data_IF_551110607228
#
_entry.id   IF_551110607228
#
_cell.length_a   1.000
_cell.length_b   1.000
_cell.length_c   1.000
_cell.angle_alpha   90.00
_cell.angle_beta   90.00
_cell.angle_gamma   90.00
#
_symmetry.space_group_name_H-M   'P 1'
#
loop_
_entity.id
_entity.type
_entity.pdbx_description
1 polymer ?
#
# COMPACT_ATOMS: atom_id res chain seq x y z
N UNK A 1 -38.38 -14.47 19.81
CA UNK A 1 -37.96 -16.05 20.35
C UNK A 1 -39.20 -16.23 21.57
N UNK A 2 -39.83 -15.11 22.64
CA UNK A 2 -40.52 -15.39 23.22
C UNK A 2 -42.21 -15.99 22.82
N UNK A 3 -42.78 -15.31 21.94
CA UNK A 3 -43.63 -15.51 20.80
C UNK A 3 -43.19 -16.93 19.81
N UNK A 4 -42.16 -17.48 19.76
CA UNK A 4 -42.16 -19.01 19.18
C UNK A 4 -41.46 -20.14 20.23
N UNK A 5 -41.35 -19.27 21.47
CA UNK A 5 -41.97 -20.58 22.52
C UNK A 5 -42.48 -21.52 23.11
N UNK A 6 -43.79 -20.87 22.42
CA UNK A 6 -45.11 -21.48 22.65
C UNK A 6 -45.46 -21.76 21.49
N UNK A 7 -44.77 -21.70 19.94
CA UNK A 7 -45.09 -22.43 19.04
C UNK A 7 -44.34 -24.04 19.24
N UNK A 8 -42.92 -23.37 19.72
CA UNK A 8 -42.26 -24.95 19.91
C UNK A 8 -42.65 -25.76 21.29
N UNK A 9 -43.37 -25.17 21.99
CA UNK A 9 -43.85 -25.75 23.54
C UNK A 9 -45.08 -26.68 22.25
N UNK A 10 -46.03 -26.39 21.83
CA UNK A 10 -47.12 -26.59 21.39
C UNK A 10 -47.06 -28.11 20.13
N UNK A 11 -45.62 -27.42 19.51
CA UNK A 11 -45.28 -29.06 18.47
C UNK A 11 -44.93 -30.09 18.99
N UNK A 12 -44.05 -29.65 20.13
CA UNK A 12 -43.41 -30.70 21.38
C UNK A 12 -45.11 -31.82 22.17
N UNK A 13 -45.84 -30.76 22.27
CA UNK A 13 -47.39 -31.43 22.80
C UNK A 13 -47.65 -32.24 21.64
N UNK A 14 -47.82 -32.10 20.17
CA UNK A 14 -48.24 -32.82 19.14
C UNK A 14 -46.98 -34.22 18.91
N UNK A 15 -46.13 -34.13 19.65
CA UNK A 15 -45.37 -35.48 19.18
C UNK A 15 -44.04 -34.99 18.18
N UNK A 16 -43.86 -33.61 18.25
CA UNK A 16 -42.87 -33.31 17.33
C UNK A 16 -40.94 -33.97 17.72
N UNK A 17 -40.80 -34.89 17.21
CA UNK A 17 -38.68 -34.75 17.79
C UNK A 17 -38.14 -34.01 17.64
N UNK A 18 -36.79 -33.78 18.25
CA UNK A 18 -35.74 -32.78 18.76
C UNK A 18 -35.20 -32.67 17.74
N UNK A 19 -35.08 -33.78 16.42
CA UNK A 19 -34.56 -33.77 15.04
C UNK A 19 -35.35 -32.80 14.28
N UNK A 20 -36.79 -33.26 14.34
CA UNK A 20 -37.36 -32.22 13.48
C UNK A 20 -37.51 -30.53 13.99
N UNK A 21 -37.40 -30.44 15.12
CA UNK A 21 -37.47 -28.89 15.62
C UNK A 21 -35.92 -28.49 15.08
N UNK A 22 -35.22 -29.07 15.14
CA UNK A 22 -33.73 -28.76 14.39
C UNK A 22 -33.95 -28.47 13.47
N UNK A 23 -33.91 -29.36 12.56
CA UNK A 23 -34.35 -29.26 10.94
C UNK A 23 -34.93 -28.31 10.60
N UNK A 24 -36.15 -27.86 11.00
CA UNK A 24 -37.11 -27.01 10.83
C UNK A 24 -36.10 -24.99 11.41
N UNK A 25 -36.05 -25.48 12.90
CA UNK A 25 -34.78 -23.87 12.92
C UNK A 25 -33.64 -23.53 11.98
N UNK A 26 -33.02 -24.74 11.41
CA UNK A 26 -31.66 -24.64 10.74
C UNK A 26 -32.00 -24.42 8.88
N UNK A 27 -33.37 -25.12 8.84
CA UNK A 27 -33.66 -24.64 7.23
C UNK A 27 -34.26 -23.11 7.22
N UNK A 28 -34.74 -22.85 8.25
CA UNK A 28 -35.14 -21.12 8.49
C UNK A 28 -34.30 -20.09 8.73
N UNK A 29 -32.91 -20.51 9.15
CA UNK A 29 -32.21 -19.77 9.25
C UNK A 29 -30.68 -19.68 8.32
N UNK A 30 -31.49 -21.05 7.04
CA UNK A 30 -30.14 -21.25 6.14
C UNK A 30 -31.11 -20.76 4.94
N UNK A 31 -32.21 -20.67 4.61
CA UNK A 31 -32.87 -19.53 4.36
C UNK A 31 -32.98 -17.79 4.03
N UNK A 32 -32.37 -17.53 5.25
CA UNK A 32 -31.92 -15.95 5.44
C UNK A 32 -30.69 -16.09 5.13
N UNK A 33 -29.67 -16.86 5.80
CA UNK A 33 -28.52 -16.99 5.15
C UNK A 33 -28.16 -16.54 3.87
N UNK A 34 -29.08 -17.34 2.88
CA UNK A 34 -28.97 -17.31 1.07
C UNK A 34 -29.53 -16.04 1.20
N UNK A 35 -30.77 -15.42 1.45
CA UNK A 35 -30.73 -14.33 1.42
C UNK A 35 -29.60 -12.89 1.63
N UNK A 36 -29.47 -13.13 2.63
CA UNK A 36 -28.10 -11.80 3.27
C UNK A 36 -27.33 -12.33 2.37
N UNK A 37 -26.71 -13.48 2.00
CA UNK A 37 -25.44 -13.71 0.92
C UNK A 37 -26.10 -13.27 -0.49
N UNK A 38 -26.70 -13.25 -1.30
CA UNK A 38 -27.31 -12.77 -2.70
C UNK A 38 -27.26 -11.33 -1.99
N UNK A 39 -27.74 -10.28 -1.25
CA UNK A 39 -27.53 -9.18 -0.71
C UNK A 39 -25.90 -8.52 -0.94
N UNK A 40 -25.72 -9.31 -0.10
CA UNK A 40 -24.17 -9.17 0.03
C UNK A 40 -23.18 -9.31 -1.10
N UNK A 41 -23.70 -10.10 -1.72
CA UNK A 41 -23.01 -10.34 -3.25
C UNK A 41 -23.43 -9.23 -4.25
N UNK A 42 -24.47 -8.66 -4.16
CA UNK A 42 -24.98 -8.18 -4.92
C UNK A 42 -24.30 -6.48 -4.56
N UNK A 43 -24.33 -5.97 -3.34
CA UNK A 43 -23.74 -4.99 -3.01
C UNK A 43 -22.05 -4.63 -2.67
N UNK A 44 -21.43 -6.10 -3.46
CA UNK A 44 -20.20 -6.44 -3.43
C UNK A 44 -19.70 -5.92 -4.94
N UNK A 45 -20.83 -6.43 -5.61
CA UNK A 45 -20.45 -6.09 -7.28
C UNK A 45 -20.42 -4.78 -7.40
N UNK A 46 -22.21 -4.15 -7.05
CA UNK A 46 -21.77 -3.04 -7.30
C UNK A 46 -20.80 -2.04 -6.62
N UNK A 47 -20.29 -1.99 -5.44
CA UNK A 47 -18.99 -1.47 -4.92
C UNK A 47 -17.50 -1.72 -5.98
N UNK A 48 -17.65 -3.06 -6.56
CA UNK A 48 -16.59 -3.31 -7.25
C UNK A 48 -15.80 -2.06 -8.28
N UNK A 49 -17.12 -1.63 -9.19
CA UNK A 49 -16.92 -0.75 -10.03
C UNK A 49 -16.29 0.43 -9.77
N UNK A 50 -16.62 1.27 -8.58
CA UNK A 50 -15.86 2.22 -8.14
C UNK A 50 -14.68 2.43 -7.23
N UNK A 51 -14.26 1.57 -6.54
CA UNK A 51 -13.49 0.84 -6.29
C UNK A 51 -12.21 0.90 -6.85
N UNK A 52 -12.36 -0.42 -8.34
CA UNK A 52 -11.83 -0.23 -9.60
C UNK A 52 -11.39 0.77 -10.10
N UNK A 53 -12.14 1.61 -10.14
CA UNK A 53 -11.76 3.12 -10.48
C UNK A 53 -10.72 3.91 -10.40
N UNK A 54 -10.95 3.83 -8.49
CA UNK A 54 -10.52 4.89 -8.23
C UNK A 54 -9.44 4.38 -7.23
N UNK A 55 -9.02 3.15 -7.10
CA UNK A 55 -7.79 2.29 -6.18
C UNK A 55 -6.67 1.14 -7.15
N UNK A 56 -7.34 1.15 -8.33
CA UNK A 56 -6.86 0.28 -9.05
C UNK A 56 -6.35 -0.86 -8.45
N UNK A 57 -7.23 -1.46 -8.00
CA UNK A 57 -7.29 -2.53 -7.04
C UNK A 57 -7.69 -3.87 -7.85
N UNK A 58 -6.61 -4.54 -8.64
CA UNK A 58 -6.58 -5.38 -9.44
C UNK A 58 -6.82 -6.66 -8.65
N UNK A 59 -8.34 -6.95 -8.38
CA UNK A 59 -8.99 -7.86 -7.74
C UNK A 59 -8.47 -9.35 -9.23
N UNK A 60 -7.93 -10.04 -7.88
CA UNK A 60 -7.78 -11.22 -8.96
C UNK A 60 -8.87 -11.98 -8.46
N UNK A 61 -9.97 -12.69 -9.03
CA UNK A 61 -10.95 -13.22 -8.25
C UNK A 61 -10.32 -14.91 -8.26
N UNK A 62 -10.06 -15.18 -7.09
CA UNK A 62 -9.55 -16.44 -6.56
C UNK A 62 -10.87 -17.41 -6.64
N UNK A 63 -11.59 -17.52 -7.62
CA UNK A 63 -13.13 -18.30 -7.71
C UNK A 63 -12.83 -19.52 -6.43
N UNK A 64 -11.91 -20.60 -5.97
CA UNK A 64 -12.13 -21.81 -5.87
C UNK A 64 -12.03 -20.99 -4.04
N UNK A 65 -11.64 -20.04 -3.40
CA UNK A 65 -11.38 -19.36 -2.67
C UNK A 65 -12.68 -18.84 -1.86
N UNK A 66 -12.82 -18.21 -2.94
CA UNK A 66 -14.76 -17.38 -2.68
C UNK A 66 -15.72 -18.76 -2.80
N UNK A 67 -15.49 -18.72 -3.76
CA UNK A 67 -16.75 -20.75 -3.33
C UNK A 67 -16.87 -20.85 -2.19
N UNK A 68 -15.51 -21.69 -1.88
CA UNK A 68 -14.83 -22.28 -0.73
C UNK A 68 -15.74 -21.45 0.69
N UNK A 69 -14.97 -19.89 1.04
CA UNK A 69 -15.49 -19.31 2.04
C UNK A 69 -17.32 -19.30 1.90
N UNK A 70 -18.22 -18.77 0.90
CA UNK A 70 -19.83 -18.86 0.57
C UNK A 70 -20.66 -20.15 1.32
N UNK A 71 -19.85 -21.16 0.73
CA UNK A 71 -20.09 -22.06 1.34
C UNK A 71 -20.03 -22.65 2.64
N UNK A 72 -18.95 -22.49 3.24
CA UNK A 72 -18.78 -22.72 4.49
C UNK A 72 -19.35 -21.84 5.67
N UNK A 73 -19.66 -20.49 5.26
CA UNK A 73 -20.54 -19.26 5.94
C UNK A 73 -22.17 -20.14 5.77
N UNK A 74 -22.50 -20.36 4.67
CA UNK A 74 -23.76 -20.93 4.32
C UNK A 74 -23.83 -22.22 5.50
N UNK A 75 -22.99 -22.93 5.32
CA UNK A 75 -23.19 -24.29 6.76
C UNK A 75 -22.90 -23.43 7.56
N UNK A 76 -22.05 -23.06 8.39
CA UNK A 76 -21.78 -23.06 9.70
C UNK A 76 -23.02 -21.23 10.47
N UNK A 77 -22.97 -20.52 9.37
CA UNK A 77 -24.05 -19.49 10.21
C UNK A 77 -25.23 -19.89 10.79
N UNK A 78 -25.64 -21.26 9.70
CA UNK A 78 -26.83 -21.31 10.40
C UNK A 78 -27.07 -22.23 11.32
N UNK A 79 -26.18 -23.16 11.36
CA UNK A 79 -26.09 -24.02 12.28
C UNK A 79 -25.57 -23.13 13.49
N UNK A 80 -24.37 -22.19 13.98
CA UNK A 80 -24.67 -21.61 14.86
C UNK A 80 -25.55 -21.36 15.29
N UNK A 81 -26.37 -20.57 14.65
CA UNK A 81 -27.98 -19.84 15.04
C UNK A 81 -28.47 -20.78 15.60
N UNK A 82 -28.89 -21.92 15.22
CA UNK A 82 -29.88 -22.85 15.58
C UNK A 82 -29.74 -23.42 16.61
N UNK A 83 -28.09 -23.81 17.05
CA UNK A 83 -27.59 -24.47 18.26
C UNK A 83 -28.50 -23.85 19.69
N UNK A 84 -28.17 -22.57 19.67
CA UNK A 84 -28.91 -21.70 21.39
C UNK A 84 -30.01 -22.01 21.31
N UNK A 85 -30.73 -21.70 20.42
CA UNK A 85 -32.41 -21.68 20.41
C UNK A 85 -33.00 -23.53 20.28
N UNK A 86 -32.32 -23.93 20.09
CA UNK A 86 -32.31 -25.46 19.79
C UNK A 86 -31.95 -26.21 21.18
N UNK A 87 -31.52 -26.28 21.88
CA UNK A 87 -30.92 -26.43 23.31
C UNK A 87 -31.68 -26.00 24.41
N UNK A 88 -31.90 -24.33 24.36
CA UNK A 88 -33.25 -23.49 25.06
C UNK A 88 -35.24 -24.61 25.00
N UNK A 89 -35.07 -24.95 23.87
CA UNK A 89 -36.11 -25.54 23.70
C UNK A 89 -36.10 -27.21 23.89
N UNK A 90 -35.00 -27.82 23.92
CA UNK A 90 -35.14 -29.53 24.48
C UNK A 90 -35.19 -29.28 25.77
N UNK A 91 -34.56 -28.16 26.77
CA UNK A 91 -34.66 -28.76 27.81
C UNK A 91 -35.42 -28.21 28.47
N UNK A 92 -36.38 -27.05 28.02
CA UNK A 92 -37.88 -26.39 28.76
C UNK A 92 -38.75 -27.97 27.96
N UNK A 93 -39.27 -28.37 29.59
CA UNK A 93 -40.56 -28.34 29.14
C UNK A 93 -41.79 -28.14 28.70
N UNK A 94 -42.74 -28.57 28.15
CA UNK A 94 -43.96 -28.30 27.61
C UNK A 94 -44.82 -27.30 28.46
N UNK A 95 -44.91 -27.90 30.00
CA UNK A 95 -45.66 -27.29 30.39
C UNK A 95 -45.22 -25.86 30.72
N UNK A 96 -43.96 -25.80 31.13
CA UNK A 96 -43.48 -24.43 31.83
C UNK A 96 -42.99 -23.58 30.69
N UNK A 97 -43.01 -24.14 29.35
CA UNK A 97 -43.31 -22.90 27.99
C UNK A 97 -44.34 -22.14 27.53
N UNK A 98 -45.61 -22.74 27.87
CA UNK A 98 -47.08 -22.64 28.33
C UNK A 98 -47.58 -21.67 29.37
N UNK A 99 -47.12 -22.08 30.39
CA UNK A 99 -47.62 -21.08 31.92
C UNK A 99 -46.67 -20.08 31.91
N UNK A 100 -45.01 -19.75 31.57
CA UNK A 100 -44.63 -18.52 31.77
C UNK A 100 -44.71 -17.32 31.24
N UNK A 101 -46.25 -17.11 31.91
CA UNK A 101 -46.56 -15.46 31.88
C UNK A 101 -45.97 -15.22 33.61
N UNK A 102 -45.08 -13.94 33.20
CA UNK A 102 -44.40 -13.64 34.62
C UNK A 102 -42.77 -13.49 34.77
N UNK A 103 -42.23 -15.06 34.30
CA UNK A 103 -40.61 -14.40 35.17
C UNK A 103 -39.35 -14.78 33.75
N UNK A 104 -39.58 -13.22 33.69
CA UNK A 104 -38.70 -12.24 32.78
C UNK A 104 -37.22 -11.78 33.17
N UNK A 105 -36.68 -12.24 34.80
CA UNK A 105 -35.71 -11.80 34.95
C UNK A 105 -34.30 -12.63 33.73
N UNK A 106 -34.63 -14.11 34.74
CA UNK A 106 -33.42 -14.64 33.75
C UNK A 106 -33.02 -14.56 32.36
N UNK A 107 -34.35 -14.52 31.45
CA UNK A 107 -34.09 -14.48 29.98
C UNK A 107 -33.66 -12.97 29.94
N UNK A 108 -33.73 -12.00 30.48
CA UNK A 108 -33.10 -10.50 30.55
C UNK A 108 -32.01 -10.19 30.66
N UNK A 109 -31.19 -11.15 31.57
CA UNK A 109 -30.02 -10.92 31.49
C UNK A 109 -28.76 -11.37 30.44
N UNK A 110 -29.23 -12.50 29.93
CA UNK A 110 -28.68 -13.12 28.86
C UNK A 110 -29.06 -12.30 27.39
N UNK A 111 -29.82 -11.84 27.48
CA UNK A 111 -30.62 -11.16 26.05
C UNK A 111 -29.44 -9.95 25.98
N UNK A 112 -29.30 -9.20 27.50
CA UNK A 112 -29.03 -7.83 27.19
C UNK A 112 -27.80 -8.08 27.26
N UNK A 113 -26.67 -8.93 28.00
CA UNK A 113 -25.38 -9.53 27.46
C UNK A 113 -25.18 -9.36 26.11
N UNK A 114 -26.08 -10.21 25.70
CA UNK A 114 -25.80 -10.72 23.85
C UNK A 114 -25.45 -9.26 23.23
N UNK A 115 -26.60 -8.30 23.43
CA UNK A 115 -27.10 -7.23 22.81
C UNK A 115 -25.84 -6.32 22.72
N UNK A 116 -25.52 -6.13 24.60
CA UNK A 116 -24.08 -5.31 25.05
C UNK A 116 -22.51 -5.87 24.18
N UNK A 117 -22.57 -7.02 24.03
CA UNK A 117 -21.45 -7.59 22.89
C UNK A 117 -21.69 -7.07 22.08
N UNK A 118 -22.83 -7.25 21.31
CA UNK A 118 -23.03 -7.00 19.44
C UNK A 118 -22.69 -5.65 19.43
N UNK A 119 -23.02 -4.30 20.51
CA UNK A 119 -22.72 -3.16 20.49
C UNK A 119 -21.38 -2.41 20.43
N UNK A 120 -21.48 -3.67 21.60
CA UNK A 120 -19.45 -3.00 21.52
C UNK A 120 -18.31 -3.41 20.45
N UNK A 121 -18.85 -4.57 19.58
CA UNK A 121 -18.46 -5.13 18.08
C UNK A 121 -18.13 -4.53 17.37
N UNK A 122 -19.82 -4.01 17.06
CA UNK A 122 -20.17 -2.92 16.04
C UNK A 122 -19.13 -1.93 16.71
N UNK A 123 -19.43 -1.37 17.47
CA UNK A 123 -19.14 0.19 18.32
C UNK A 123 -17.34 -0.04 17.99
N UNK A 124 -16.38 -1.14 18.18
CA UNK A 124 -15.20 -1.06 17.27
C UNK A 124 -14.82 -1.21 16.15
N UNK A 125 -15.75 -1.83 15.10
CA UNK A 125 -15.69 -1.92 13.83
C UNK A 125 -16.08 -0.29 13.17
N UNK A 126 -16.57 0.46 14.04
CA UNK A 126 -16.69 1.66 13.49
C UNK A 126 -15.73 2.49 13.70
N UNK A 127 -15.01 2.37 14.78
CA UNK A 127 -13.97 3.30 15.37
C UNK A 127 -12.80 2.73 14.35
N UNK A 128 -12.73 1.43 14.27
CA UNK A 128 -11.56 0.61 13.12
C UNK A 128 -11.49 1.61 12.05
N UNK A 129 -13.16 1.06 11.78
CA UNK A 129 -13.25 1.96 9.72
C UNK A 129 -13.18 3.79 10.00
N UNK A 130 -13.15 4.31 10.89
CA UNK A 130 -12.98 5.45 10.59
C UNK A 130 -11.51 6.05 10.72
N UNK A 131 -10.75 5.07 11.62
CA UNK A 131 -9.08 5.03 11.55
C UNK A 131 -8.78 5.04 10.14
N UNK A 132 -9.00 3.83 9.64
CA UNK A 132 -8.81 3.68 8.37
C UNK A 132 -8.91 4.82 7.17
N UNK A 133 -10.48 5.22 7.02
CA UNK A 133 -10.98 6.44 6.49
C UNK A 133 -9.84 7.39 6.86
N UNK A 134 -9.61 8.18 8.41
CA UNK A 134 -8.53 9.22 8.22
C UNK A 134 -7.48 9.05 8.02
N UNK A 135 -6.82 7.54 8.06
CA UNK A 135 -5.54 7.10 7.56
C UNK A 135 -5.38 7.46 5.40
N UNK A 136 -6.33 6.59 5.32
CA UNK A 136 -6.42 6.91 4.08
C UNK A 136 -6.35 8.13 3.31
N UNK A 137 -7.44 9.00 3.94
CA UNK A 137 -7.26 10.32 3.50
C UNK A 137 -5.80 11.36 3.89
N UNK A 138 -5.30 11.13 4.74
CA UNK A 138 -3.90 11.61 4.97
C UNK A 138 -2.96 10.70 4.02
N UNK A 139 -3.11 9.50 3.43
CA UNK A 139 -2.14 8.89 2.69
C UNK A 139 -2.28 9.84 1.41
N UNK A 140 -3.48 10.25 1.45
CA UNK A 140 -3.99 10.54 0.09
C UNK A 140 -3.73 12.29 -0.55
N UNK A 141 -3.63 12.80 0.46
CA UNK A 141 -3.47 14.20 0.84
C UNK A 141 -2.20 14.93 1.22
N UNK A 142 -1.05 13.88 1.99
CA UNK A 142 0.23 14.20 1.95
C UNK A 142 0.63 14.98 1.10
N UNK A 143 1.82 16.00 1.33
CA UNK A 143 2.98 16.69 0.32
C UNK A 143 4.14 15.49 0.56
N UNK A 144 4.19 14.90 -1.06
CA UNK A 144 5.41 14.20 -1.11
C UNK A 144 6.54 14.32 -1.23
N UNK A 145 6.68 15.95 -1.31
CA UNK A 145 7.99 16.37 -1.26
C UNK A 145 8.37 16.42 -2.83
N UNK A 146 7.51 16.51 -3.73
CA UNK A 146 8.21 16.33 -5.28
C UNK A 146 6.61 16.20 -5.89
N UNK A 147 6.89 16.59 -7.29
CA UNK A 147 5.81 16.67 -8.11
C UNK A 147 5.29 15.60 -8.20
N UNK A 148 3.95 15.20 -8.32
CA UNK A 148 3.52 13.70 -9.17
C UNK A 148 1.98 14.44 -10.12
N UNK A 149 2.08 15.69 -10.71
CA UNK A 149 0.82 15.61 -10.97
C UNK A 149 0.87 15.86 -12.74
N UNK A 150 0.08 15.40 -13.57
CA UNK A 150 -0.07 15.06 -14.73
C UNK A 150 1.30 14.39 -15.39
N UNK A 151 2.05 13.61 -14.26
CA UNK A 151 3.33 12.81 -14.75
C UNK A 151 2.72 11.51 -15.29
N UNK A 152 3.14 10.81 -16.79
CA UNK A 152 2.52 9.80 -17.47
C UNK A 152 3.90 9.14 -17.43
N UNK A 153 3.94 7.57 -16.88
CA UNK A 153 5.21 6.64 -17.28
C UNK A 153 4.60 5.44 -18.16
N UNK A 154 5.69 5.66 -18.95
CA UNK A 154 5.88 4.52 -19.85
C UNK A 154 6.79 3.42 -19.47
N UNK A 155 6.49 1.79 -19.85
CA UNK A 155 7.44 1.26 -19.73
C UNK A 155 7.30 0.46 -20.97
N UNK A 156 8.46 0.40 -21.34
CA UNK A 156 8.91 -0.69 -22.56
C UNK A 156 8.84 -1.85 -22.56
N UNK A 157 8.12 -2.58 -22.92
CA UNK A 157 8.24 -3.90 -22.70
C UNK A 157 9.66 -4.55 -23.38
N UNK A 158 10.90 -5.34 -22.57
CA UNK A 158 12.15 -5.70 -22.79
C UNK A 158 11.55 -6.99 -23.82
N UNK A 159 11.68 -6.89 -24.86
CA UNK A 159 11.62 -8.39 -26.25
C UNK A 159 13.12 -8.72 -25.78
N UNK A 160 12.71 -10.19 -25.10
CA UNK A 160 13.51 -11.59 -24.50
C UNK A 160 14.89 -11.24 -25.80
N UNK A 161 16.03 -10.17 -24.92
CA UNK A 161 16.89 -10.52 -25.78
C UNK A 161 17.96 -11.03 -25.57
N UNK A 162 18.30 -11.67 -26.09
CA UNK A 162 19.42 -12.82 -25.96
C UNK A 162 20.72 -12.24 -25.82
N UNK A 163 21.49 -12.49 -24.39
CA UNK A 163 22.84 -12.02 -24.16
C UNK A 163 23.51 -11.80 -25.38
N UNK A 164 24.31 -10.92 -25.47
CA UNK A 164 25.26 -10.74 -27.14
C UNK A 164 26.53 -11.59 -26.03
N UNK A 165 26.56 -12.68 -27.34
CA UNK A 165 27.44 -13.67 -26.95
C UNK A 165 28.94 -13.13 -27.56
N UNK A 166 29.29 -12.14 -28.15
CA UNK A 166 30.28 -11.45 -29.38
C UNK A 166 30.32 -9.94 -29.24
N UNK A 167 31.43 -9.53 -28.77
CA UNK A 167 31.59 -7.84 -29.18
C UNK A 167 31.30 -7.07 -30.11
N UNK A 168 31.13 -8.04 -31.53
CA UNK A 168 30.31 -7.12 -32.24
C UNK A 168 28.80 -7.07 -32.02
N UNK A 169 28.27 -8.31 -31.47
CA UNK A 169 27.02 -8.18 -31.18
C UNK A 169 26.52 -6.98 -29.87
N UNK A 170 27.55 -6.71 -29.30
CA UNK A 170 27.41 -6.04 -28.20
C UNK A 170 27.17 -4.58 -28.78
N UNK A 171 28.31 -4.02 -29.74
CA UNK A 171 28.58 -3.04 -30.33
C UNK A 171 27.12 -2.45 -31.09
N UNK A 172 27.05 -3.54 -31.78
CA UNK A 172 25.53 -3.75 -32.54
C UNK A 172 24.14 -3.08 -31.53
N UNK A 173 24.17 -3.92 -30.78
CA UNK A 173 23.08 -3.88 -29.25
C UNK A 173 23.07 -2.26 -29.30
N UNK A 174 24.31 -2.19 -28.76
CA UNK A 174 24.47 -0.48 -28.09
C UNK A 174 24.33 0.82 -29.26
N UNK A 175 24.69 0.30 -30.51
CA UNK A 175 24.26 1.51 -31.69
C UNK A 175 22.75 1.40 -31.89
N UNK A 176 22.19 0.28 -31.43
CA UNK A 176 20.38 0.35 -32.06
C UNK A 176 19.44 0.91 -30.90
N UNK A 177 20.20 0.80 -29.22
CA UNK A 177 20.46 1.25 -28.03
C UNK A 177 20.06 2.86 -28.56
N UNK A 178 21.12 3.52 -28.47
CA UNK A 178 21.57 4.86 -28.55
C UNK A 178 20.35 5.34 -29.98
N UNK A 179 20.44 5.06 -31.27
CA UNK A 179 19.46 5.20 -32.53
C UNK A 179 18.11 5.44 -31.95
N UNK A 180 17.37 4.21 -31.06
CA UNK A 180 16.03 4.25 -30.72
C UNK A 180 15.88 5.24 -29.42
N UNK A 181 16.80 5.62 -28.74
CA UNK A 181 16.88 6.74 -27.41
C UNK A 181 16.31 8.09 -28.16
N UNK A 182 17.71 8.17 -29.49
CA UNK A 182 17.57 9.34 -30.25
C UNK A 182 16.17 9.59 -30.97
N UNK A 183 15.60 8.84 -31.76
CA UNK A 183 14.26 8.59 -32.05
C UNK A 183 13.22 8.62 -31.57
N UNK A 184 13.29 8.14 -30.24
CA UNK A 184 11.97 8.78 -28.93
C UNK A 184 11.84 10.13 -28.29
N UNK A 185 13.66 10.47 -28.38
CA UNK A 185 13.76 11.89 -27.75
C UNK A 185 13.19 13.22 -29.20
N UNK A 186 13.66 12.60 -30.07
CA UNK A 186 13.15 13.42 -31.32
C UNK A 186 11.26 13.68 -31.02
N UNK A 187 10.64 12.43 -31.03
CA UNK A 187 9.39 12.39 -31.04
C UNK A 187 8.84 13.02 -30.24
N UNK A 188 9.22 12.95 -28.67
CA UNK A 188 9.20 13.58 -27.62
C UNK A 188 8.82 15.02 -27.77
N UNK A 189 10.25 15.38 -28.18
CA UNK A 189 10.48 17.01 -28.09
C UNK A 189 9.58 17.82 -29.66
N UNK A 190 9.40 16.84 -30.31
CA UNK A 190 8.37 17.35 -31.43
C UNK A 190 7.09 17.60 -31.12
N UNK A 191 5.94 16.49 -30.02
CA UNK A 191 5.05 16.46 -29.67
C UNK A 191 4.43 17.73 -28.71
N UNK A 192 3.72 18.11 -28.79
CA UNK A 192 2.85 19.50 -28.50
C UNK A 192 2.68 19.40 -27.01
N UNK A 193 2.00 17.60 -26.53
CA UNK A 193 1.46 17.23 -25.39
C UNK A 193 2.21 17.42 -24.16
N UNK A 194 3.60 17.11 -24.47
CA UNK A 194 4.92 17.27 -23.82
C UNK A 194 5.62 18.11 -22.92
N UNK A 195 5.66 18.88 -21.90
CA UNK A 195 6.04 20.37 -21.27
C UNK A 195 7.16 19.49 -20.91
N UNK A 196 7.82 18.46 -20.41
CA UNK A 196 8.88 17.79 -20.31
C UNK A 196 8.63 16.25 -20.11
N UNK A 197 9.91 15.65 -20.20
CA UNK A 197 10.28 14.42 -19.91
C UNK A 197 11.16 13.71 -19.96
N UNK A 198 11.92 12.83 -19.58
CA UNK A 198 13.16 12.09 -18.70
C UNK A 198 12.93 10.49 -18.45
N UNK A 199 14.29 9.64 -18.86
CA UNK A 199 14.29 8.63 -18.31
C UNK A 199 14.54 8.50 -17.00
N UNK A 200 13.58 8.09 -15.78
CA UNK A 200 14.09 8.70 -14.73
C UNK A 200 13.07 7.64 -13.82
N UNK A 201 13.22 7.06 -12.86
CA UNK A 201 12.77 6.33 -11.51
C UNK A 201 11.64 7.10 -11.01
N UNK A 202 10.80 7.17 -11.06
CA UNK A 202 9.80 7.98 -9.61
C UNK A 202 10.25 8.03 -8.44
N UNK A 203 10.19 9.18 -7.74
CA UNK A 203 10.97 9.10 -6.39
C UNK A 203 10.74 7.89 -5.37
N UNK A 204 9.25 7.21 -5.54
CA UNK A 204 8.93 6.41 -4.81
C UNK A 204 9.47 5.18 -5.23
N UNK A 205 10.13 4.46 -6.38
CA UNK A 205 10.99 3.43 -6.83
C UNK A 205 12.24 3.80 -6.42
N UNK A 206 12.65 4.65 -6.17
CA UNK A 206 13.90 4.49 -5.45
C UNK A 206 14.43 3.95 -4.49
N UNK A 207 15.39 2.79 -5.05
CA UNK A 207 16.22 1.68 -4.07
C UNK A 207 16.42 2.13 -2.44
N UNK A 208 16.13 2.01 -1.66
CA UNK A 208 16.37 2.24 -0.36
C UNK A 208 16.98 0.74 0.71
N UNK A 209 17.36 0.08 -0.23
CA UNK A 209 17.51 -1.22 0.30
C UNK A 209 18.18 -1.78 1.15
N UNK A 210 19.96 -0.92 0.58
CA UNK A 210 21.14 -0.55 1.23
C UNK A 210 21.53 0.82 1.26
N UNK A 211 21.63 0.50 2.47
CA UNK A 211 22.12 2.42 3.05
C UNK A 211 23.79 1.88 3.42
N UNK A 212 24.62 3.15 3.08
CA UNK A 212 25.51 2.99 3.00
C UNK A 212 26.28 3.91 4.42
N UNK A 213 26.72 3.48 4.79
CA UNK A 213 27.69 3.77 6.19
C UNK A 213 28.76 5.21 5.77
N UNK A 214 28.30 6.34 6.12
CA UNK A 214 28.78 7.71 6.44
C UNK A 214 29.31 8.09 7.70
N UNK A 215 30.04 9.30 7.97
CA UNK A 215 30.84 9.63 8.99
C UNK A 215 30.89 11.27 8.74
N UNK A 216 30.95 12.25 9.48
CA UNK A 216 31.32 13.74 9.45
C UNK A 216 32.86 13.06 9.23
N UNK A 217 33.53 14.21 8.64
CA UNK A 217 34.84 14.02 8.90
C UNK A 217 35.50 14.49 9.88
N UNK A 218 36.24 13.72 10.00
CA UNK A 218 37.05 13.93 11.66
C UNK A 218 36.36 13.20 12.41
N UNK A 219 34.67 13.00 12.92
CA UNK A 219 34.15 12.15 13.81
C UNK A 219 34.48 10.51 13.43
N UNK A 220 34.15 9.58 14.73
CA UNK A 220 34.48 8.55 14.44
C UNK A 220 32.89 7.64 14.15
N UNK A 221 31.73 8.03 14.60
CA UNK A 221 30.55 7.18 14.65
C UNK A 221 30.37 7.62 13.33
N UNK A 222 29.99 6.16 12.89
CA UNK A 222 29.16 6.08 11.03
C UNK A 222 27.57 6.02 11.55
N UNK A 223 26.84 6.58 10.64
CA UNK A 223 25.47 6.54 10.13
C UNK A 223 25.21 6.31 9.23
N UNK A 224 24.00 5.69 8.98
CA UNK A 224 23.35 5.22 7.91
C UNK A 224 22.74 6.19 7.20
N UNK A 225 22.64 6.02 6.02
CA UNK A 225 22.84 6.88 4.80
C UNK A 225 22.04 6.62 3.67
N UNK A 226 21.12 6.76 2.71
CA UNK A 226 20.81 5.86 1.36
C UNK A 226 21.03 7.30 0.33
N UNK A 227 21.75 6.73 -0.36
CA UNK A 227 22.36 7.12 -1.43
C UNK A 227 21.38 6.53 -2.67
N UNK A 228 21.08 7.71 -3.68
CA UNK A 228 20.73 7.66 -4.99
C UNK A 228 21.40 8.45 -5.60
N UNK A 229 21.76 8.06 -6.75
CA UNK A 229 22.41 8.05 -8.22
C UNK A 229 20.86 9.36 -8.96
N UNK A 230 21.04 10.07 -8.99
CA UNK A 230 20.58 11.18 -9.54
C UNK A 230 21.08 12.54 -10.73
N UNK A 231 20.20 13.10 -11.89
CA UNK A 231 20.67 14.20 -12.49
C UNK A 231 20.59 15.08 -12.13
N UNK A 232 20.48 16.31 -12.52
CA UNK A 232 20.32 17.40 -12.54
C UNK A 232 18.81 17.78 -13.24
N UNK A 233 18.50 17.26 -14.47
CA UNK A 233 17.35 17.19 -14.92
C UNK A 233 16.53 16.29 -14.42
N UNK A 234 16.84 15.00 -13.84
CA UNK A 234 15.62 14.82 -13.24
C UNK A 234 15.15 15.24 -11.44
N UNK A 235 15.93 16.15 -11.04
CA UNK A 235 16.38 16.62 -9.96
C UNK A 235 14.65 17.82 -10.49
N UNK A 236 15.11 18.72 -11.58
CA UNK A 236 14.25 19.52 -11.89
C UNK A 236 12.88 18.90 -12.47
N UNK A 237 12.84 17.64 -13.10
CA UNK A 237 11.49 16.96 -13.27
C UNK A 237 10.67 16.52 -12.52
N UNK A 238 11.04 16.23 -11.29
CA UNK A 238 10.66 15.68 -10.29
C UNK A 238 9.97 17.19 -9.05
N UNK A 239 11.15 17.82 -9.41
CA UNK A 239 10.48 19.26 -8.68
C UNK A 239 11.06 19.36 -7.36
N UNK A 240 11.96 18.66 -7.39
CA UNK A 240 12.57 18.67 -5.80
C UNK A 240 12.77 20.11 -5.25
N UNK A 241 12.57 20.29 -3.67
CA UNK A 241 12.46 22.01 -3.24
C UNK A 241 13.74 21.82 -2.40
N UNK A 242 14.83 23.05 -3.43
CA UNK A 242 15.84 23.17 -2.53
C UNK A 242 15.69 24.15 -1.24
N UNK A 243 16.14 23.90 0.01
CA UNK A 243 16.24 24.33 1.55
C UNK A 243 17.30 24.96 1.65
N UNK A 244 18.63 24.58 1.21
CA UNK A 244 19.46 25.46 1.05
C UNK A 244 20.67 25.15 0.08
N UNK A 245 21.52 25.93 -0.08
CA UNK A 245 22.45 25.47 -1.21
C UNK A 245 22.30 25.94 -2.55
N UNK A 246 22.69 25.06 -3.12
CA UNK A 246 22.85 24.63 -4.46
C UNK A 246 22.05 23.33 -5.27
N UNK A 247 21.43 23.13 -5.93
CA UNK A 247 21.40 22.02 -6.86
C UNK A 247 22.89 22.08 -7.75
N UNK A 248 23.21 20.46 -8.75
CA UNK A 248 24.16 20.07 -9.90
C UNK A 248 24.08 21.92 -10.96
N UNK A 249 25.39 21.62 -11.40
CA UNK A 249 24.91 22.62 -12.59
C UNK A 249 25.59 21.90 -13.72
N UNK A 250 25.71 21.69 -14.25
CA UNK A 250 26.57 20.79 -15.46
C UNK A 250 27.63 21.52 -15.82
N UNK A 251 27.66 22.55 -16.09
CA UNK A 251 28.83 23.46 -16.10
C UNK A 251 30.30 23.04 -15.53
N UNK A 252 30.06 22.99 -14.32
CA UNK A 252 30.65 23.16 -13.27
C UNK A 252 30.47 21.75 -11.97
N UNK A 253 29.64 20.93 -12.10
CA UNK A 253 29.48 19.68 -11.49
C UNK A 253 29.81 18.65 -12.74
N UNK A 254 30.46 17.58 -12.28
CA UNK A 254 31.06 16.74 -13.40
C UNK A 254 30.51 15.11 -12.29
N UNK A 255 30.15 14.15 -13.17
CA UNK A 255 29.81 12.82 -12.84
C UNK A 255 31.16 12.26 -11.96
N UNK A 256 30.90 11.25 -11.06
CA UNK A 256 32.15 11.01 -10.37
C UNK A 256 33.32 12.15 -8.95
N UNK A 257 32.73 13.54 -9.15
CA UNK A 257 33.32 14.33 -8.49
C UNK A 257 32.31 14.20 -6.79
N UNK A 258 33.50 14.79 -5.89
CA UNK A 258 33.02 14.35 -4.57
C UNK A 258 31.88 15.25 -3.97
N UNK A 259 30.30 14.96 -4.79
CA UNK A 259 29.34 16.26 -4.14
C UNK A 259 28.01 15.64 -3.46
N UNK A 260 27.95 15.71 -2.44
CA UNK A 260 26.61 15.30 -2.13
C UNK A 260 25.08 16.65 -2.19
N UNK A 261 23.87 16.48 -2.28
CA UNK A 261 23.04 16.89 -2.04
C UNK A 261 22.32 16.02 -0.71
N UNK A 262 21.63 16.66 0.07
CA UNK A 262 21.04 15.90 1.48
C UNK A 262 19.84 16.43 1.37
N UNK A 263 18.76 15.70 1.86
CA UNK A 263 17.55 15.46 2.68
C UNK A 263 17.89 16.45 4.09
N UNK A 264 16.64 17.25 4.50
CA UNK A 264 16.81 17.72 5.54
C UNK A 264 16.92 16.56 7.03
N UNK A 265 15.85 15.35 6.56
CA UNK A 265 16.27 14.14 7.37
C UNK A 265 17.88 13.65 7.82
N UNK A 266 18.83 13.70 6.82
CA UNK A 266 20.33 12.84 6.48
C UNK A 266 21.02 14.56 7.19
N UNK A 267 20.46 15.58 6.91
CA UNK A 267 21.55 16.79 7.84
C UNK A 267 21.04 16.66 9.10
N UNK A 268 19.92 16.67 9.74
CA UNK A 268 19.58 16.36 11.33
C UNK A 268 20.19 14.92 11.34
N UNK A 269 20.39 14.36 10.91
CA UNK A 269 20.55 12.73 11.49
C UNK A 269 22.02 13.12 11.54
N UNK A 270 23.22 13.54 11.13
CA UNK A 270 24.71 14.62 10.91
C UNK A 270 24.69 15.17 12.02
N UNK A 271 23.73 16.07 12.37
CA UNK A 271 23.65 17.53 13.25
C UNK A 271 24.26 18.00 12.66
N UNK A 272 24.16 18.66 11.79
CA UNK A 272 24.85 19.62 10.71
C UNK A 272 23.90 20.88 11.07
N UNK A 273 24.37 22.23 11.98
CA UNK A 273 24.06 23.37 11.63
C UNK A 273 24.13 23.93 10.51
N UNK A 274 25.01 24.13 9.91
CA UNK A 274 25.52 24.40 8.86
C UNK A 274 26.01 23.41 7.63
N UNK A 275 25.06 22.78 7.17
CA UNK A 275 25.97 21.85 6.18
C UNK A 275 26.18 21.92 4.66
N UNK A 276 26.36 23.07 4.59
CA UNK A 276 26.61 23.52 2.83
C UNK A 276 28.33 23.86 3.31
N UNK A 277 28.81 22.61 2.45
CA UNK A 277 30.06 22.44 2.27
C UNK A 277 31.19 22.16 3.77
N UNK A 278 30.26 20.99 4.51
CA UNK A 278 30.71 20.66 4.96
C UNK A 278 30.92 19.02 4.69
N UNK A 279 31.37 18.19 5.25
CA UNK A 279 32.51 17.37 4.21
C UNK A 279 31.60 15.57 5.17
N UNK A 280 30.97 14.79 4.30
CA UNK A 280 30.88 13.31 4.81
C UNK A 280 31.94 12.04 4.29
N UNK A 281 32.24 11.22 5.12
CA UNK A 281 33.19 10.27 4.47
C UNK A 281 32.27 8.62 4.69
N UNK A 282 32.85 8.30 2.94
CA UNK A 282 31.68 6.88 3.16
C UNK A 282 32.77 6.15 4.31
N UNK A 283 31.99 4.97 3.90
CA UNK A 283 32.58 3.63 4.78
C UNK A 283 33.12 2.75 3.75
N UNK A 284 32.70 2.69 2.32
CA UNK A 284 33.16 1.88 1.32
C UNK A 284 33.28 3.03 0.10
N UNK A 285 33.83 2.52 -0.82
CA UNK A 285 33.78 3.51 -2.62
C UNK A 285 32.20 3.39 -2.80
N UNK A 286 31.89 4.40 -3.19
CA UNK A 286 30.01 4.59 -3.80
C UNK A 286 30.76 4.59 -5.70
N UNK A 287 29.74 3.91 -6.62
CA UNK A 287 29.71 4.37 -7.85
C UNK A 287 29.25 5.71 -8.28
N UNK A 288 30.01 6.72 -8.97
CA UNK A 288 31.07 5.65 -9.83
C UNK A 288 32.32 6.09 -9.12
N UNK A 289 32.72 6.64 -8.00
CA UNK A 289 33.40 6.92 -7.81
C UNK A 289 34.45 5.30 -6.90
N UNK A 290 35.24 5.07 -7.05
CA UNK A 290 36.44 4.28 -6.59
C UNK A 290 37.28 4.42 -5.81
N UNK A 291 37.33 5.88 -4.82
CA UNK A 291 37.93 6.18 -3.45
C UNK A 291 36.80 5.93 -2.19
N UNK A 292 37.63 6.50 -1.32
CA UNK A 292 37.18 7.10 -0.25
C UNK A 292 37.50 8.58 -0.05
N UNK A 293 37.62 9.11 -0.60
CA UNK A 293 37.68 10.54 -0.24
C UNK A 293 36.16 11.47 0.08
N UNK A 294 36.41 12.23 0.78
CA UNK A 294 35.09 13.09 1.68
C UNK A 294 34.18 13.80 0.58
N UNK A 295 32.59 13.28 0.85
CA UNK A 295 32.37 14.23 -0.34
C UNK A 295 32.14 15.52 0.77
N UNK A 296 31.62 16.34 -0.67
CA UNK A 296 31.49 18.09 -0.05
C UNK A 296 30.11 17.88 -0.15
N UNK A 297 28.99 18.30 1.13
CA UNK A 297 27.74 18.80 0.88
C UNK A 297 27.38 20.46 0.05
N UNK A 298 26.65 20.37 -1.32
CA UNK A 298 26.33 21.41 -1.73
C UNK A 298 25.06 22.06 -1.73
N UNK A 299 24.00 21.16 -1.52
CA UNK A 299 22.81 21.63 -1.29
C UNK A 299 21.53 20.93 -0.67
N UNK A 300 21.25 21.10 0.07
CA UNK A 300 19.88 20.71 0.77
C UNK A 300 18.41 20.41 0.34
N UNK A 301 17.51 19.72 0.25
CA UNK A 301 16.33 19.58 -0.50
C UNK A 301 15.88 19.19 0.79
N UNK A 302 14.32 19.39 0.80
CA UNK A 302 13.34 19.41 1.64
C UNK A 302 12.83 18.05 1.32
N UNK A 303 12.34 17.80 2.81
CA UNK A 303 11.89 16.10 2.66
C UNK A 303 10.97 15.39 2.34
N UNK A 304 11.04 14.48 1.41
CA UNK A 304 10.57 13.78 0.50
C UNK A 304 10.00 12.22 0.71
N UNK A 305 8.93 11.59 0.54
CA UNK A 305 8.75 10.18 0.71
C UNK A 305 9.03 9.78 -0.39
N UNK A 306 10.30 8.14 0.16
CA UNK A 306 10.54 7.61 -0.91
C UNK A 306 9.85 5.87 -0.69
N UNK A 307 9.27 5.17 -1.61
CA UNK A 307 8.31 3.92 -1.17
C UNK A 307 7.11 4.17 -0.51
N UNK A 308 6.89 2.64 0.40
CA UNK A 308 5.56 3.31 0.70
C UNK A 308 5.75 3.95 2.46
N UNK A 309 4.51 4.98 2.20
CA UNK A 309 4.25 6.46 3.17
C UNK A 309 4.11 5.84 4.23
N UNK A 310 3.48 4.71 5.01
CA UNK A 310 3.76 4.61 5.77
C UNK A 310 4.94 4.26 6.43
N UNK A 311 5.95 4.32 6.14
CA UNK A 311 7.53 4.37 6.40
C UNK A 311 7.70 5.65 6.76
N UNK A 312 8.81 6.07 7.58
CA UNK A 312 9.13 7.59 7.87
C UNK A 312 10.32 8.05 6.83
N UNK A 313 10.26 8.92 6.87
CA UNK A 313 11.00 9.97 6.07
C UNK A 313 12.91 9.53 6.02
N UNK A 314 13.13 9.22 5.10
CA UNK A 314 14.76 8.27 5.35
C UNK A 314 15.55 9.18 5.13
N UNK A 315 16.68 9.01 5.79
CA UNK A 315 18.06 10.28 5.38
C UNK A 315 18.57 10.11 4.18
N UNK A 316 18.37 10.50 3.05
CA UNK A 316 18.91 10.75 1.88
C UNK A 316 19.82 11.51 1.26
N UNK A 317 21.49 10.90 0.49
CA UNK A 317 21.65 11.78 -0.33
C UNK A 317 22.05 11.44 -1.60
N UNK A 318 21.51 11.96 -2.32
CA UNK A 318 21.92 12.41 -3.91
C UNK A 318 23.08 12.41 -4.71
N UNK A 319 23.83 11.89 -4.98
CA UNK A 319 25.25 11.55 -5.84
C UNK A 319 24.88 11.73 -7.56
N UNK A 320 26.15 12.98 -7.76
CA UNK A 320 25.61 12.78 -9.66
C UNK A 320 26.01 11.91 -10.27
N UNK A 321 24.96 11.39 -11.49
CA UNK A 321 25.40 10.37 -11.77
C UNK A 321 23.80 10.07 -12.09
N UNK A 322 23.56 9.01 -13.79
CA UNK A 322 22.76 8.12 -14.30
C UNK A 322 22.65 6.83 -13.56
N UNK A 323 21.53 6.77 -13.08
CA UNK A 323 20.67 5.20 -13.01
C UNK A 323 20.75 4.33 -13.69
N UNK A 324 21.67 3.24 -13.19
CA UNK A 324 22.15 2.31 -14.08
C UNK A 324 21.08 1.25 -14.51
N UNK A 325 20.27 1.18 -14.01
CA UNK A 325 19.24 0.22 -14.35
C UNK A 325 18.74 0.16 -15.60
N UNK A 326 18.86 -1.40 -15.92
CA UNK A 326 18.53 -1.70 -17.37
C UNK A 326 17.45 -1.56 -17.74
N UNK A 327 16.43 -1.19 -17.08
CA UNK A 327 15.06 -0.12 -17.98
C UNK A 327 14.51 0.81 -17.01
N UNK A 328 14.82 1.62 -17.48
CA UNK A 328 14.62 3.14 -16.71
C UNK A 328 13.14 3.41 -17.63
N UNK A 329 12.46 3.68 -16.89
CA UNK A 329 10.88 4.00 -17.38
C UNK A 329 11.21 5.41 -18.27
N UNK A 330 10.16 5.81 -18.64
CA UNK A 330 9.95 7.52 -19.62
C UNK A 330 9.18 7.40 -18.94
N UNK A 331 9.30 8.87 -18.17
CA UNK A 331 8.89 9.74 -17.73
C UNK A 331 7.89 10.51 -18.31
N UNK A 332 7.34 11.17 -18.88
CA UNK A 332 6.52 12.64 -19.10
C UNK A 332 5.48 13.71 -18.84
N UNK A 333 5.74 14.63 -18.57
CA UNK A 333 4.66 15.25 -17.86
C UNK A 333 3.79 15.92 -19.40
N UNK A 334 2.54 15.87 -18.88
CA UNK A 334 1.51 16.32 -19.64
C UNK A 334 1.40 17.61 -19.97
N UNK A 335 0.70 18.59 -20.63
CA UNK A 335 0.63 19.56 -21.08
C UNK A 335 -0.91 20.14 -20.37
N UNK A 336 -1.45 21.26 -19.32
CA UNK A 336 -2.59 21.55 -19.05
C UNK A 336 -3.51 21.16 -19.67
#
# INVERSE_FOLDING_TARGET
LLKRSKEFGLKKVFGNNSAQLFSQLYIENLCLTLVSLFIAWFLVEISAFPLNKYFDVIQQPNGIFDIGITIAILILQPLTASIYPFFKFKYNTPIHSLRKIGSGEKSSVVRNLYLSIQYIVAFILIVVSMFFAKQLYEMTHIDLGYDTDSIVKVHFERYERKQPTTEAEYLKQTSLRKASKENISTAMNASPLFTAWNYSLSPYEYFTESPVLFRKFGETNFKQLYCIPITEEEIRFHGFRLSQGRLWDADIDHEGEAKLILNQKAMQLFGLESAINARLEPQQPLWPRRDLNPYQIIGIVEDFYCGHLSQPVLPIAFIYGETYLSQIPLQAKIAP
#
